data_IF_438685758426
#
_entry.id   IF_438685758426
#
_cell.length_a   1.000
_cell.length_b   1.000
_cell.length_c   1.000
_cell.angle_alpha   90.00
_cell.angle_beta   90.00
_cell.angle_gamma   90.00
#
_symmetry.space_group_name_H-M   'P 1'
#
loop_
_entity.id
_entity.type
_entity.pdbx_description
1 polymer ?
#
# COMPACT_ATOMS: atom_id res chain seq x y z
N UNK A 1 18.28 4.68 2.98
CA UNK A 1 18.08 3.17 3.31
C UNK A 1 17.07 2.74 3.72
N UNK A 2 16.56 1.49 3.43
CA UNK A 2 16.07 0.29 3.53
C UNK A 2 15.88 0.61 4.94
N UNK A 3 14.21 0.27 5.28
CA UNK A 3 14.23 0.17 6.79
C UNK A 3 14.26 1.25 7.93
N UNK A 4 14.64 2.47 7.29
CA UNK A 4 14.75 3.52 8.16
C UNK A 4 13.38 4.21 8.49
N UNK A 5 12.42 3.83 7.63
CA UNK A 5 11.15 4.62 8.41
C UNK A 5 10.04 3.16 7.53
N UNK A 6 8.95 3.33 8.32
CA UNK A 6 7.92 2.08 7.98
C UNK A 6 7.43 2.87 6.31
N UNK A 7 7.67 3.27 5.66
CA UNK A 7 7.73 3.99 4.26
C UNK A 7 8.23 3.14 2.88
N UNK A 8 9.30 2.87 3.33
CA UNK A 8 10.27 2.24 2.60
C UNK A 8 10.40 0.30 2.52
N UNK A 9 9.58 0.23 1.49
CA UNK A 9 9.36 -1.65 1.39
C UNK A 9 10.14 -1.70 0.33
N UNK A 10 10.10 -3.18 -0.40
CA UNK A 10 10.53 -3.92 -1.41
C UNK A 10 9.73 -3.29 -2.28
N UNK A 11 8.65 -3.42 -2.54
CA UNK A 11 8.06 -3.08 -3.66
C UNK A 11 8.27 -1.14 -3.64
N UNK A 12 8.31 -0.19 -2.80
CA UNK A 12 8.72 0.92 -3.23
C UNK A 12 10.09 1.26 -3.86
N UNK A 13 10.92 0.24 -3.05
CA UNK A 13 12.65 0.35 -3.53
C UNK A 13 12.81 0.02 -4.75
N UNK A 14 12.08 -1.12 -5.82
CA UNK A 14 12.32 -1.72 -6.74
C UNK A 14 11.35 -0.85 -7.98
N UNK A 15 10.40 -0.20 -7.73
CA UNK A 15 9.58 0.60 -8.25
C UNK A 15 8.56 0.34 -8.88
N UNK A 16 7.96 -1.32 -8.37
CA UNK A 16 7.09 -2.03 -8.88
C UNK A 16 6.03 -1.43 -8.04
N UNK A 17 6.17 -0.63 -6.79
CA UNK A 17 4.57 -0.13 -6.46
C UNK A 17 4.13 1.06 -7.51
N UNK A 18 4.56 1.81 -7.94
CA UNK A 18 4.17 2.98 -8.83
C UNK A 18 3.23 1.87 -10.08
N UNK A 19 3.58 1.17 -10.70
CA UNK A 19 3.36 0.21 -11.84
C UNK A 19 2.00 -0.45 -10.86
N UNK A 20 1.93 -0.83 -10.19
CA UNK A 20 0.82 -1.45 -8.80
C UNK A 20 -0.22 -0.05 -9.28
N UNK A 21 0.17 0.92 -8.17
CA UNK A 21 -1.00 2.04 -8.36
C UNK A 21 -1.86 2.50 -9.43
N UNK A 22 -0.53 2.67 -10.30
CA UNK A 22 -1.57 2.81 -12.37
C UNK A 22 -2.33 1.69 -12.15
N UNK A 23 -2.01 0.36 -12.23
CA UNK A 23 -3.18 -0.65 -12.48
C UNK A 23 -4.90 -0.42 -11.39
N UNK A 24 -4.37 -0.41 -10.07
CA UNK A 24 -5.45 0.16 -9.30
C UNK A 24 -6.16 1.53 -10.17
N UNK A 25 -5.37 2.41 -10.65
CA UNK A 25 -6.11 3.34 -10.70
C UNK A 25 -6.96 3.47 -12.33
N UNK A 26 -7.17 2.02 -13.07
CA UNK A 26 -7.42 1.89 -14.37
C UNK A 26 -8.93 0.94 -13.54
N UNK A 27 -9.44 0.37 -12.65
CA UNK A 27 -10.00 -0.33 -12.26
C UNK A 27 -11.72 0.50 -12.27
N UNK A 28 -12.60 -0.09 -12.10
CA UNK A 28 -13.58 0.19 -12.83
C UNK A 28 -14.24 1.23 -11.65
N UNK A 29 -13.97 0.68 -10.43
CA UNK A 29 -14.55 1.62 -9.24
C UNK A 29 -13.50 3.20 -9.23
N UNK A 30 -12.29 2.65 -9.80
CA UNK A 30 -11.41 3.71 -9.45
C UNK A 30 -12.08 4.63 -10.74
N UNK A 31 -12.12 4.39 -11.76
CA UNK A 31 -12.78 5.26 -12.48
C UNK A 31 -14.30 6.28 -12.29
N UNK A 32 -15.01 5.20 -12.06
CA UNK A 32 -16.43 6.10 -11.12
C UNK A 32 -16.72 7.19 -10.12
N UNK A 33 -15.52 6.59 -9.64
CA UNK A 33 -14.95 7.23 -8.37
C UNK A 33 -13.59 8.22 -8.42
N UNK A 34 -13.22 8.57 -9.85
CA UNK A 34 -12.29 9.69 -10.30
C UNK A 34 -10.75 9.14 -9.31
N UNK A 35 -10.28 8.29 -9.14
CA UNK A 35 -9.27 7.64 -8.28
C UNK A 35 -8.00 7.86 -9.46
N UNK A 36 -7.22 8.32 -8.83
CA UNK A 36 -5.64 8.26 -9.21
C UNK A 36 -4.90 7.27 -8.71
N UNK A 37 -3.48 7.41 -9.82
CA UNK A 37 -2.11 6.46 -8.84
C UNK A 37 -2.03 6.77 -7.27
N UNK A 38 -2.34 8.58 -7.77
CA UNK A 38 -2.25 9.06 -6.36
C UNK A 38 -3.17 8.60 -5.29
N UNK A 39 -4.09 8.23 -5.75
CA UNK A 39 -4.85 7.94 -4.22
C UNK A 39 -4.61 6.29 -3.66
N UNK A 40 -3.82 5.79 -4.22
CA UNK A 40 -3.24 4.28 -3.91
C UNK A 40 -1.64 4.72 -3.65
N UNK A 41 -1.30 6.14 -3.61
CA UNK A 41 0.01 6.04 -2.38
C UNK A 41 -0.43 6.10 -0.55
N UNK A 42 0.47 5.28 -0.19
CA UNK A 42 0.33 5.16 1.23
C UNK A 42 1.51 6.10 1.66
N UNK A 43 2.31 6.64 0.62
CA UNK A 43 3.22 7.88 1.14
C UNK A 43 2.77 9.39 1.18
N UNK A 44 1.57 9.71 0.15
CA UNK A 44 1.12 10.75 0.21
C UNK A 44 -0.83 10.62 -0.76
N UNK A 45 -1.09 11.79 -1.12
CA UNK A 45 -2.54 11.60 -1.20
C UNK A 45 -4.05 11.22 -0.48
N UNK A 46 -4.93 11.38 -1.18
CA UNK A 46 -5.57 11.21 -0.06
C UNK A 46 -6.46 9.91 0.35
N UNK A 47 -6.05 8.64 -0.41
CA UNK A 47 -6.50 7.79 -0.35
C UNK A 47 -5.77 6.78 1.52
N UNK A 48 -4.31 7.38 1.71
CA UNK A 48 -4.06 6.55 3.14
C UNK A 48 -4.89 7.53 4.08
N UNK A 49 -4.85 6.01 5.06
CA UNK A 49 -5.70 6.00 6.37
C UNK A 49 -5.03 7.59 7.07
N UNK A 50 -5.83 8.09 7.60
CA UNK A 50 -5.69 9.64 8.34
C UNK A 50 -5.25 9.56 9.21
N UNK A 51 -5.31 8.73 10.31
CA UNK A 51 -4.84 8.57 11.78
C UNK A 51 -3.83 8.04 11.51
N UNK A 52 -3.05 6.87 11.16
CA UNK A 52 -1.44 6.34 10.84
C UNK A 52 -0.98 6.79 9.84
N UNK A 53 -1.44 8.16 9.10
CA UNK A 53 -1.01 9.05 7.82
C UNK A 53 -0.46 8.02 6.52
N UNK A 54 -1.04 6.50 6.77
CA UNK A 54 -0.46 5.65 6.13
C UNK A 54 0.88 5.00 5.98
N UNK A 55 0.99 4.77 7.38
CA UNK A 55 2.16 4.32 8.30
C UNK A 55 1.55 2.59 8.42
N UNK A 56 0.35 2.57 8.54
CA UNK A 56 -0.31 1.22 8.97
C UNK A 56 -0.03 1.09 10.35
N UNK A 57 0.96 1.91 11.14
CA UNK A 57 0.92 1.87 12.48
C UNK A 57 1.22 3.09 13.63
N UNK A 58 1.13 3.24 14.55
CA UNK A 58 1.95 4.52 15.64
C UNK A 58 2.73 4.13 16.64
N UNK A 59 3.60 4.84 15.90
CA UNK A 59 5.08 5.07 17.07
C UNK A 59 5.15 5.03 18.43
N UNK A 60 5.39 4.32 19.26
CA UNK A 60 5.45 5.40 21.05
C UNK A 60 6.90 5.02 21.19
N UNK A 61 7.24 6.08 21.59
CA UNK A 61 8.55 6.07 22.03
C UNK A 61 8.13 6.01 23.58
N UNK A 62 9.70 5.25 24.11
CA UNK A 62 10.06 4.56 25.39
C UNK A 62 10.86 5.35 25.96
N UNK A 63 10.96 5.93 27.26
CA UNK A 63 12.11 6.49 27.74
C UNK A 63 13.12 5.75 28.28
N UNK A 64 12.92 4.49 28.67
CA UNK A 64 13.57 3.82 28.74
C UNK A 64 13.88 2.23 28.29
N UNK A 65 12.54 1.81 27.25
CA UNK A 65 13.19 0.88 26.17
C UNK A 65 13.19 0.98 25.36
N UNK A 66 13.02 -0.08 24.17
CA UNK A 66 12.89 0.01 22.69
C UNK A 66 11.60 0.42 22.56
N UNK A 67 11.34 1.66 21.52
CA UNK A 67 10.34 1.90 20.81
C UNK A 67 9.42 0.84 20.28
N UNK A 68 8.23 1.01 20.41
CA UNK A 68 7.08 0.04 20.18
C UNK A 68 6.04 0.59 19.16
N UNK A 69 5.61 -0.37 17.71
CA UNK A 69 4.68 -0.14 16.94
C UNK A 69 3.60 -0.70 16.91
N UNK A 70 2.55 0.03 16.98
CA UNK A 70 1.50 -0.21 17.51
C UNK A 70 0.41 -0.67 16.39
N UNK A 71 -0.60 -1.60 16.38
CA UNK A 71 -0.79 -0.98 14.80
C UNK A 71 -1.96 -0.54 14.82
N UNK A 72 -2.40 0.66 13.78
CA UNK A 72 -3.26 1.79 13.84
C UNK A 72 -4.85 1.56 13.72
N UNK A 73 -5.53 1.51 15.16
CA UNK A 73 -6.64 0.94 15.66
C UNK A 73 -7.78 1.27 14.24
N UNK A 74 -7.99 2.56 13.49
CA UNK A 74 -8.61 2.84 12.48
C UNK A 74 -8.37 2.17 11.20
N UNK A 75 -7.58 1.57 10.27
CA UNK A 75 -6.93 0.47 9.10
C UNK A 75 -6.61 -0.58 9.31
N UNK A 76 -6.18 -1.17 11.14
CA UNK A 76 -5.80 -2.28 11.46
C UNK A 76 -4.44 -2.97 10.72
N UNK A 77 -3.28 -1.90 9.91
CA UNK A 77 -2.36 -1.79 9.37
C UNK A 77 -1.95 -1.95 7.75
N UNK A 78 -3.92 -1.63 7.63
CA UNK A 78 -4.12 -1.73 6.21
C UNK A 78 -3.37 -0.34 5.42
N UNK A 79 -3.39 0.33 6.15
CA UNK A 79 -2.55 1.72 5.38
C UNK A 79 -3.96 2.88 4.55
N UNK A 80 -5.19 2.37 4.46
CA UNK A 80 -5.57 2.72 3.55
C UNK A 80 -7.21 3.37 3.91
N UNK A 81 -8.01 4.18 3.81
CA UNK A 81 -9.19 4.42 4.07
C UNK A 81 -10.17 3.42 3.59
N UNK A 82 -11.27 2.82 4.22
CA UNK A 82 -12.04 1.46 3.23
C UNK A 82 -12.75 1.63 2.01
N UNK A 83 -13.00 2.81 1.78
CA UNK A 83 -13.14 2.98 0.64
C UNK A 83 -12.40 2.87 -0.45
N UNK A 84 -10.62 3.32 -0.41
CA UNK A 84 -10.36 2.53 -1.37
C UNK A 84 -9.77 1.68 -1.40
N UNK A 85 -10.13 0.74 -0.77
CA UNK A 85 -10.02 -1.05 -0.93
C UNK A 85 -11.17 -1.64 -1.43
N UNK A 86 -12.41 -1.38 -1.59
CA UNK A 86 -13.19 -1.27 -2.44
C UNK A 86 -12.58 -1.24 -4.14
N UNK A 87 -11.52 -0.70 -4.19
CA UNK A 87 -10.96 -1.13 -5.83
C UNK A 87 -10.31 -1.88 -5.66
N UNK A 88 -10.69 -3.09 -6.43
CA UNK A 88 -10.13 -4.47 -6.53
C UNK A 88 -9.17 -4.44 -7.71
N UNK A 89 -8.05 -5.56 -7.81
CA UNK A 89 -8.10 -6.21 -8.80
C UNK A 89 -7.83 -7.60 -8.73
N UNK A 90 -8.65 -8.22 -9.56
CA UNK A 90 -8.89 -9.85 -9.18
C UNK A 90 -9.43 -10.55 -8.16
N UNK A 91 -10.58 -9.25 -6.99
CA UNK A 91 -10.86 -9.54 -5.87
C UNK A 91 -9.75 -9.33 -4.71
N UNK A 92 -8.45 -8.53 -5.24
CA UNK A 92 -7.78 -8.04 -4.17
C UNK A 92 -6.84 -6.64 -4.25
N UNK A 93 -7.70 -6.10 -2.86
CA UNK A 93 -7.00 -4.43 -2.46
C UNK A 93 -5.98 -4.61 -2.72
N UNK A 94 -5.66 -2.92 -2.89
CA UNK A 94 -4.09 -2.62 -2.80
C UNK A 94 -3.55 -2.96 -1.32
N UNK A 95 -4.12 -3.39 -0.27
CA UNK A 95 -3.74 -3.42 0.83
C UNK A 95 -3.30 -4.92 0.31
N UNK A 96 -4.47 -5.61 0.34
CA UNK A 96 -4.53 -7.28 -0.39
C UNK A 96 -2.94 -7.45 -1.12
N UNK A 97 -2.54 -6.88 -2.07
CA UNK A 97 -1.80 -7.05 -2.40
C UNK A 97 -0.08 -6.86 -2.32
N UNK A 98 0.16 -5.63 -1.68
CA UNK A 98 1.03 -5.19 -0.50
C UNK A 98 1.42 -6.31 0.67
N UNK A 99 0.28 -7.08 0.81
CA UNK A 99 0.30 -8.30 1.83
C UNK A 99 0.89 -9.42 1.11
N UNK A 100 0.98 -9.62 0.03
CA UNK A 100 1.47 -10.93 -0.79
C UNK A 100 3.01 -10.89 -0.53
N UNK A 101 3.46 -12.55 -0.43
CA UNK A 101 4.96 -12.62 -0.57
C UNK A 101 5.03 -12.39 -2.21
N UNK A 102 6.41 -12.26 -2.30
CA UNK A 102 7.15 -11.99 -3.42
C UNK A 102 7.00 -12.98 -4.66
N UNK A 103 6.40 -14.31 -4.04
CA UNK A 103 6.07 -15.44 -4.88
C UNK A 103 4.91 -15.36 -5.88
N UNK A 104 3.87 -14.81 -4.64
CA UNK A 104 2.40 -14.79 -4.52
C UNK A 104 2.63 -13.61 -5.83
N UNK A 105 2.94 -12.99 -5.76
CA UNK A 105 2.97 -11.37 -6.26
C UNK A 105 3.26 -11.42 -7.83
N UNK A 106 4.46 -12.27 -7.68
CA UNK A 106 5.10 -12.84 -9.14
C UNK A 106 4.10 -13.51 -10.44
N UNK A 107 3.49 -14.14 -9.41
CA UNK A 107 2.35 -15.31 -9.68
C UNK A 107 1.23 -14.32 -10.31
N UNK A 108 0.78 -13.73 -9.20
CA UNK A 108 -0.15 -12.55 -9.34
C UNK A 108 -0.14 -11.51 -10.64
N UNK A 109 0.80 -11.27 -10.61
CA UNK A 109 0.92 -9.95 -11.74
C UNK A 109 1.97 -10.84 -12.90
N UNK A 110 2.08 -12.10 -13.32
CA UNK A 110 2.47 -12.45 -14.53
C UNK A 110 2.26 -12.13 -15.72
N UNK A 111 1.10 -11.79 -16.21
CA UNK A 111 0.69 -10.71 -17.12
C UNK A 111 0.55 -9.44 -17.34
N UNK A 112 1.28 -8.70 -16.07
CA UNK A 112 1.94 -7.57 -16.34
C UNK A 112 3.60 -7.53 -16.05
N UNK A 113 4.18 -7.50 -17.58
CA UNK A 113 5.32 -7.12 -17.42
C UNK A 113 6.13 -6.39 -17.38
N UNK A 114 5.55 -4.62 -16.82
CA UNK A 114 5.98 -3.36 -16.21
C UNK A 114 6.35 -3.89 -14.76
N UNK A 115 5.02 -4.74 -14.01
CA UNK A 115 5.14 -4.61 -12.45
C UNK A 115 6.66 -5.67 -12.20
N UNK A 116 6.77 -6.60 -13.34
CA UNK A 116 7.44 -7.49 -12.83
C UNK A 116 9.09 -7.26 -13.25
N UNK A 117 9.18 -5.70 -13.78
CA UNK A 117 10.28 -5.51 -14.21
C UNK A 117 11.11 -5.93 -15.55
N UNK A 118 10.27 -6.38 -16.25
CA UNK A 118 10.23 -7.54 -17.73
C UNK A 118 10.28 -6.14 -18.96
#
# INVERSE_FOLDING_TARGET
PIGKTTRSNPASYVGAFDCIRDLFSRTDVSKERRYTAGTFSFNSGNGRCPTCGGNGFEHVEMQFLSDVYLRCPDCDGRRYRAEVLEATLRGKSVADVLDMTVSEATSFFKNEPKVLGK
#
